data_IF_363485358238
#
_entry.id   IF_363485358238
#
_cell.length_a   1.000
_cell.length_b   1.000
_cell.length_c   1.000
_cell.angle_alpha   90.00
_cell.angle_beta   90.00
_cell.angle_gamma   90.00
#
_symmetry.space_group_name_H-M   'P 1'
#
loop_
_entity.id
_entity.type
_entity.pdbx_description
1 polymer ?
#
# COMPACT_ATOMS: atom_id res chain seq x y z
N UNK A 1 -41.80 -26.64 -45.25
CA UNK A 1 -40.96 -26.68 -44.11
C UNK A 1 -39.58 -26.85 -44.86
N UNK A 2 -38.85 -25.90 -43.62
CA UNK A 2 -37.24 -25.46 -43.86
C UNK A 2 -36.70 -24.26 -43.71
N UNK A 3 -37.28 -23.99 -42.60
CA UNK A 3 -36.38 -22.18 -41.83
C UNK A 3 -36.04 -22.17 -40.69
N UNK A 4 -35.21 -22.92 -40.53
CA UNK A 4 -34.26 -22.97 -38.79
C UNK A 4 -33.23 -23.84 -38.73
N UNK A 5 -31.70 -23.32 -39.43
CA UNK A 5 -30.91 -24.00 -39.86
C UNK A 5 -29.84 -22.59 -39.14
N UNK A 6 -29.88 -21.74 -38.96
CA UNK A 6 -28.90 -20.39 -38.50
C UNK A 6 -29.34 -20.48 -37.18
N UNK A 7 -28.40 -19.61 -36.22
CA UNK A 7 -27.22 -19.68 -35.70
C UNK A 7 -26.86 -19.78 -34.78
N UNK A 8 -26.50 -21.45 -34.08
CA UNK A 8 -25.53 -21.26 -33.17
C UNK A 8 -24.51 -20.67 -32.52
N UNK A 9 -23.66 -20.49 -33.94
CA UNK A 9 -22.76 -19.62 -33.85
C UNK A 9 -22.41 -18.41 -33.53
N UNK A 10 -23.50 -17.56 -33.91
CA UNK A 10 -23.55 -16.07 -33.79
C UNK A 10 -23.43 -16.02 -32.14
N UNK A 11 -24.05 -16.29 -31.34
CA UNK A 11 -24.29 -16.19 -29.77
C UNK A 11 -22.90 -16.72 -29.21
N UNK A 12 -22.19 -17.56 -29.64
CA UNK A 12 -20.74 -17.92 -29.44
C UNK A 12 -20.32 -17.16 -29.14
N UNK A 13 -20.09 -15.46 -30.37
CA UNK A 13 -19.34 -14.64 -30.58
C UNK A 13 -19.48 -13.62 -30.00
N UNK A 14 -20.21 -13.42 -28.95
CA UNK A 14 -20.81 -11.96 -28.03
C UNK A 14 -20.34 -12.84 -26.48
N UNK A 15 -19.05 -13.52 -26.58
CA UNK A 15 -18.57 -13.76 -25.36
C UNK A 15 -17.61 -12.46 -24.71
N UNK A 16 -18.31 -11.49 -24.37
CA UNK A 16 -17.38 -10.67 -23.95
C UNK A 16 -15.99 -10.62 -23.30
N UNK A 17 -15.12 -10.37 -23.94
CA UNK A 17 -13.92 -10.50 -22.89
C UNK A 17 -13.70 -9.89 -21.76
N UNK A 18 -14.68 -8.94 -20.98
CA UNK A 18 -14.10 -8.96 -19.91
C UNK A 18 -12.61 -9.18 -18.91
N UNK A 19 -12.04 -9.02 -19.64
CA UNK A 19 -10.68 -8.11 -19.36
C UNK A 19 -10.36 -7.38 -18.20
N UNK A 20 -10.78 -7.96 -17.17
CA UNK A 20 -11.06 -6.84 -15.86
C UNK A 20 -9.42 -6.49 -15.82
N UNK A 21 -9.25 -5.08 -16.60
CA UNK A 21 -7.63 -4.87 -16.33
C UNK A 21 -7.55 -4.63 -14.79
N UNK A 22 -6.29 -5.13 -14.47
CA UNK A 22 -6.01 -5.05 -12.89
C UNK A 22 -6.02 -3.60 -12.64
N UNK A 23 -6.45 -2.89 -11.06
CA UNK A 23 -6.46 -1.73 -11.17
C UNK A 23 -4.82 -0.80 -10.94
N UNK A 24 -5.08 0.16 -11.81
CA UNK A 24 -3.75 1.49 -11.70
C UNK A 24 -2.64 1.49 -10.35
N UNK A 25 -2.05 1.83 -9.91
CA UNK A 25 -1.50 2.25 -8.98
C UNK A 25 -2.27 3.34 -8.37
N UNK A 26 -2.59 4.41 -9.37
CA UNK A 26 -3.29 5.82 -8.58
C UNK A 26 -4.35 5.56 -8.44
N UNK A 27 -4.98 4.76 -8.70
CA UNK A 27 -6.58 4.34 -8.50
C UNK A 27 -6.57 3.20 -7.04
N UNK A 28 -5.25 2.83 -6.68
CA UNK A 28 -4.90 1.94 -5.38
C UNK A 28 -4.42 3.35 -4.08
N UNK A 29 -3.57 4.52 -4.66
CA UNK A 29 -3.03 5.61 -4.16
C UNK A 29 -4.25 6.68 -3.33
N UNK A 30 -4.70 7.06 -4.36
CA UNK A 30 -5.70 8.04 -4.50
C UNK A 30 -6.79 7.32 -3.91
N UNK A 31 -7.49 6.26 -4.65
CA UNK A 31 -8.64 5.75 -4.09
C UNK A 31 -9.00 5.50 -2.15
N UNK A 32 -10.50 6.12 -2.19
CA UNK A 32 -11.33 5.74 -1.24
C UNK A 32 -12.09 4.92 -0.94
N UNK A 33 -12.21 3.65 -0.12
CA UNK A 33 -13.10 2.62 0.03
C UNK A 33 -12.95 1.79 1.78
N UNK A 34 -14.15 1.08 2.08
CA UNK A 34 -14.01 0.23 2.84
C UNK A 34 -13.92 -1.20 2.82
N UNK A 35 -13.40 -1.69 3.57
CA UNK A 35 -13.48 -3.44 3.13
C UNK A 35 -13.96 -3.78 4.43
N UNK A 36 -14.72 -5.11 4.56
CA UNK A 36 -14.92 -5.69 6.05
C UNK A 36 -14.98 -7.63 5.62
N UNK A 37 -13.84 -8.59 6.26
CA UNK A 37 -13.55 -9.27 5.74
C UNK A 37 -14.24 -10.12 6.99
N UNK A 38 -14.71 -11.31 6.94
CA UNK A 38 -15.48 -12.17 8.15
C UNK A 38 -15.26 -13.15 7.73
N UNK A 39 -14.86 -14.23 8.61
CA UNK A 39 -14.50 -15.46 8.71
C UNK A 39 -14.30 -16.16 9.83
N UNK A 40 -15.07 -17.96 9.73
CA UNK A 40 -15.58 -18.66 11.16
C UNK A 40 -13.85 -19.15 11.44
N UNK A 41 -13.37 -18.81 12.74
CA UNK A 41 -12.03 -19.19 13.41
C UNK A 41 -12.19 -20.90 13.79
N UNK A 42 -10.96 -21.34 13.54
CA UNK A 42 -10.83 -23.05 14.07
C UNK A 42 -10.82 -22.91 15.30
N UNK A 43 -10.69 -24.18 15.93
CA UNK A 43 -11.29 -25.58 15.39
C UNK A 43 -13.01 -25.75 15.45
N UNK A 44 -13.48 -24.94 15.82
CA UNK A 44 -15.45 -24.89 16.17
C UNK A 44 -16.13 -24.29 15.07
N UNK A 45 -15.61 -23.04 14.63
CA UNK A 45 -16.00 -22.52 13.87
C UNK A 45 -16.85 -20.94 14.51
N UNK A 46 -17.21 -21.34 16.20
CA UNK A 46 -18.08 -20.75 16.98
C UNK A 46 -17.33 -19.52 17.26
N UNK A 47 -16.27 -18.98 17.03
CA UNK A 47 -16.09 -17.65 16.92
C UNK A 47 -15.43 -16.97 15.68
N UNK A 48 -15.83 -15.68 15.06
CA UNK A 48 -15.18 -15.11 14.17
C UNK A 48 -13.94 -14.33 14.10
N UNK A 49 -13.55 -14.18 13.00
CA UNK A 49 -12.61 -13.39 13.09
C UNK A 49 -12.86 -12.18 12.16
N UNK A 50 -13.15 -10.81 12.18
CA UNK A 50 -13.19 -9.65 11.22
C UNK A 50 -11.89 -8.70 11.27
N UNK A 51 -12.00 -8.55 10.04
CA UNK A 51 -10.79 -7.24 9.89
C UNK A 51 -11.72 -6.40 9.12
N UNK A 52 -11.51 -5.14 9.55
CA UNK A 52 -12.00 -4.24 8.78
C UNK A 52 -11.12 -3.41 8.43
N UNK A 53 -10.97 -2.79 6.99
CA UNK A 53 -9.76 -1.55 6.57
C UNK A 53 -10.73 -0.86 6.03
N UNK A 54 -10.31 0.50 6.44
CA UNK A 54 -11.01 2.01 6.02
C UNK A 54 -9.72 2.87 5.15
N UNK A 55 -9.93 2.85 4.21
CA UNK A 55 -8.87 3.77 3.07
C UNK A 55 -9.15 5.35 2.87
N UNK A 56 -8.97 6.03 3.47
CA UNK A 56 -9.34 7.77 3.31
C UNK A 56 -7.81 8.42 2.86
N UNK A 57 -8.00 8.90 1.64
CA UNK A 57 -6.56 9.48 1.14
C UNK A 57 -5.64 8.54 1.35
N UNK A 58 -4.07 8.88 1.99
CA UNK A 58 -3.13 8.29 2.73
C UNK A 58 -3.09 7.70 4.09
N UNK A 59 -4.37 7.77 4.49
CA UNK A 59 -4.52 7.47 5.50
C UNK A 59 -5.49 5.89 5.76
N UNK A 60 -4.66 5.01 6.33
CA UNK A 60 -5.25 3.15 6.02
C UNK A 60 -5.31 3.01 8.15
N UNK A 61 -6.69 2.79 7.67
CA UNK A 61 -7.18 2.40 9.26
C UNK A 61 -7.32 0.51 9.36
N UNK A 62 -6.29 -0.20 9.65
CA UNK A 62 -6.84 -1.91 9.70
C UNK A 62 -7.32 -1.91 11.32
N UNK A 63 -8.25 -2.62 11.43
CA UNK A 63 -9.02 -2.99 12.65
C UNK A 63 -8.88 -4.63 12.37
N UNK A 64 -8.41 -5.22 13.42
CA UNK A 64 -9.02 -6.56 13.15
C UNK A 64 -9.82 -7.07 14.59
N UNK A 65 -10.32 -7.92 14.81
CA UNK A 65 -11.12 -8.67 15.57
C UNK A 65 -11.10 -9.84 15.78
N UNK A 66 -10.26 -10.28 16.90
CA UNK A 66 -10.36 -12.09 17.71
C UNK A 66 -11.40 -11.97 18.59
N UNK A 67 -12.01 -13.10 18.44
CA UNK A 67 -13.14 -13.04 19.75
C UNK A 67 -13.81 -11.82 20.21
N UNK A 68 -14.46 -12.15 21.25
CA UNK A 68 -15.21 -10.85 21.84
C UNK A 68 -14.28 -9.74 22.18
N UNK A 69 -13.26 -9.93 22.44
CA UNK A 69 -12.54 -9.35 23.81
C UNK A 69 -10.97 -8.82 23.04
N UNK A 70 -10.52 -9.64 22.10
CA UNK A 70 -9.12 -8.84 21.08
C UNK A 70 -9.35 -8.11 20.05
N UNK A 71 -9.36 -6.93 20.27
CA UNK A 71 -8.86 -6.26 19.51
C UNK A 71 -8.12 -5.66 19.27
N UNK A 72 -7.18 -5.51 17.90
CA UNK A 72 -6.20 -4.40 17.68
C UNK A 72 -6.67 -3.13 16.05
N UNK A 73 -6.43 -2.24 16.26
CA UNK A 73 -6.05 -1.09 15.94
C UNK A 73 -4.80 -0.60 15.11
N UNK A 74 -4.48 -0.41 14.23
CA UNK A 74 -3.91 0.30 13.51
C UNK A 74 -4.01 1.57 12.32
N UNK A 75 -3.50 2.32 12.85
CA UNK A 75 -3.26 3.86 11.41
C UNK A 75 -1.95 3.86 10.95
N UNK A 76 -2.19 3.93 9.70
CA UNK A 76 -1.05 4.07 8.74
C UNK A 76 -1.03 5.35 8.02
N UNK A 77 -0.31 6.46 7.83
CA UNK A 77 -0.47 7.20 6.99
C UNK A 77 0.70 7.44 5.94
N UNK A 78 0.53 6.87 5.02
CA UNK A 78 1.50 6.46 3.62
C UNK A 78 2.32 7.51 3.55
N UNK A 79 1.83 8.75 3.13
CA UNK A 79 1.92 10.22 2.83
C UNK A 79 2.88 10.80 3.93
N UNK A 80 3.34 10.47 4.89
CA UNK A 80 4.03 10.99 5.90
C UNK A 80 5.21 10.37 6.57
N UNK A 81 6.41 11.26 6.13
CA UNK A 81 7.70 11.18 7.93
C UNK A 81 7.66 11.07 8.84
N UNK A 82 8.40 10.64 9.67
CA UNK A 82 9.05 9.30 9.57
C UNK A 82 8.13 8.53 8.92
N UNK A 83 8.57 7.44 8.19
CA UNK A 83 7.58 5.65 8.50
C UNK A 83 6.99 5.20 9.69
N UNK A 84 6.20 5.11 9.85
CA UNK A 84 5.35 4.71 11.12
C UNK A 84 4.14 4.37 11.43
N UNK A 85 4.41 3.44 12.29
CA UNK A 85 2.72 2.50 12.71
C UNK A 85 2.17 3.28 13.79
N UNK A 86 1.18 3.82 13.58
CA UNK A 86 0.16 4.21 14.87
C UNK A 86 -0.64 2.95 15.21
N UNK A 87 -0.28 2.98 16.47
CA UNK A 87 -1.39 0.97 17.05
C UNK A 87 -2.12 1.79 18.34
N UNK A 88 -3.19 1.34 18.78
CA UNK A 88 -4.02 1.78 19.79
C UNK A 88 -4.46 0.55 20.44
N UNK A 89 -4.25 0.30 21.76
CA UNK A 89 -4.29 -0.58 22.12
C UNK A 89 -4.64 -0.18 23.79
N UNK A 90 -5.21 0.26 23.78
CA UNK A 90 -5.82 1.50 25.18
C UNK A 90 -4.93 2.31 25.38
N UNK A 91 -4.38 3.32 24.08
CA UNK A 91 -3.43 3.80 24.29
C UNK A 91 -2.77 4.56 22.84
N UNK A 92 -2.36 5.56 22.34
CA UNK A 92 -1.67 5.69 21.14
C UNK A 92 -0.62 5.33 21.31
N UNK A 93 0.09 4.03 20.39
CA UNK A 93 1.91 4.23 20.92
C UNK A 93 1.96 4.43 18.81
N UNK A 94 2.93 5.15 18.72
CA UNK A 94 3.67 5.38 17.46
C UNK A 94 5.16 4.69 17.40
N UNK A 95 4.77 3.45 16.43
CA UNK A 95 5.94 3.03 16.17
C UNK A 95 6.71 3.60 15.15
N UNK A 96 8.33 3.99 15.44
CA UNK A 96 8.95 4.44 14.07
C UNK A 96 9.87 3.73 13.61
N UNK A 97 10.18 3.54 11.80
CA UNK A 97 11.11 3.01 11.29
C UNK A 97 12.53 3.46 11.26
N UNK A 98 13.63 2.75 12.29
CA UNK A 98 14.86 3.30 12.53
C UNK A 98 15.63 2.68 11.19
N UNK A 99 15.76 1.80 10.90
CA UNK A 99 16.23 1.01 9.48
C UNK A 99 15.70 -0.12 8.87
N UNK A 100 16.03 -1.17 7.62
CA UNK A 100 15.52 -2.22 7.40
C UNK A 100 14.77 -2.88 8.09
N UNK A 101 14.48 -3.87 7.90
CA UNK A 101 13.76 -4.68 8.91
C UNK A 101 13.87 -6.13 8.74
N UNK A 102 14.70 -6.83 9.53
CA UNK A 102 14.59 -8.17 9.74
C UNK A 102 13.52 -8.40 10.81
N UNK A 103 12.72 -9.65 10.34
CA UNK A 103 11.59 -10.33 11.48
C UNK A 103 12.17 -10.56 12.97
N UNK A 104 11.06 -10.10 13.85
CA UNK A 104 11.74 -9.76 15.21
C UNK A 104 12.89 -8.86 16.01
N UNK A 105 13.04 -8.18 14.75
CA UNK A 105 14.49 -7.29 15.53
C UNK A 105 13.54 -6.01 15.65
N UNK A 106 12.52 -5.47 15.76
CA UNK A 106 12.64 -4.20 16.80
C UNK A 106 10.52 -4.52 17.08
N UNK A 107 10.19 -4.09 17.91
CA UNK A 107 8.70 -3.78 17.87
C UNK A 107 7.72 -3.35 16.87
N UNK A 108 8.25 -2.06 16.42
CA UNK A 108 8.33 -1.88 14.60
C UNK A 108 8.07 -2.82 13.76
N UNK A 109 8.99 -3.71 13.73
CA UNK A 109 9.32 -5.11 12.76
C UNK A 109 8.07 -5.58 13.32
N UNK A 110 7.95 -6.19 14.51
CA UNK A 110 7.44 -7.34 14.90
C UNK A 110 5.47 -6.46 14.53
N UNK A 111 5.13 -5.68 14.78
CA UNK A 111 4.03 -5.17 14.56
C UNK A 111 4.09 -5.45 12.93
N UNK A 112 4.75 -4.29 11.90
CA UNK A 112 4.90 -5.13 10.49
C UNK A 112 4.52 -6.29 10.28
N UNK A 113 5.26 -7.35 10.36
CA UNK A 113 5.16 -8.77 10.53
C UNK A 113 3.15 -9.14 11.02
N UNK A 114 2.98 -8.53 11.79
CA UNK A 114 1.83 -9.09 12.47
C UNK A 114 0.77 -8.73 11.16
N UNK A 115 0.77 -7.07 10.69
CA UNK A 115 0.13 -6.49 9.96
C UNK A 115 -0.06 -7.13 9.03
N UNK A 116 0.98 -7.64 8.19
CA UNK A 116 1.72 -8.17 6.59
C UNK A 116 0.60 -9.59 7.03
N UNK A 117 1.10 -10.58 8.11
CA UNK A 117 -0.07 -11.96 8.19
C UNK A 117 -1.19 -11.91 8.27
N UNK A 118 -2.16 -10.68 8.69
CA UNK A 118 -3.17 -10.25 9.03
C UNK A 118 -3.56 -9.84 7.83
N UNK A 119 -3.19 -9.12 7.05
CA UNK A 119 -3.84 -9.26 5.77
C UNK A 119 -3.81 -9.99 4.37
N UNK A 120 -2.95 -10.52 5.17
CA UNK A 120 -3.07 -11.94 4.13
C UNK A 120 -3.42 -13.15 4.32
N UNK A 121 -3.55 -13.44 5.29
CA UNK A 121 -4.21 -14.84 5.93
C UNK A 121 -5.78 -14.35 6.88
N UNK A 122 -5.91 -13.44 6.79
CA UNK A 122 -7.37 -13.29 7.38
C UNK A 122 -8.26 -11.79 6.54
N UNK A 123 -7.39 -11.42 5.43
CA UNK A 123 -7.73 -10.43 4.25
C UNK A 123 -7.82 -11.52 2.91
N UNK A 124 -7.15 -10.95 2.52
CA UNK A 124 -6.11 -12.00 1.10
C UNK A 124 -7.41 -13.38 0.84
N UNK A 125 -6.83 -14.12 1.48
CA UNK A 125 -7.39 -15.58 1.86
C UNK A 125 -8.92 -16.22 1.75
N UNK A 126 -9.61 -14.82 2.45
CA UNK A 126 -11.26 -14.79 2.75
C UNK A 126 -12.03 -13.60 2.42
N UNK A 127 -11.01 -12.62 1.53
CA UNK A 127 -11.95 -11.69 0.54
C UNK A 127 -12.72 -11.98 -0.62
N UNK A 128 -14.11 -11.45 -0.56
CA UNK A 128 -14.60 -11.97 -1.80
C UNK A 128 -14.28 -10.76 -2.94
N UNK A 129 -14.53 -11.80 -4.16
CA UNK A 129 -14.86 -10.59 -5.53
C UNK A 129 -13.16 -10.58 -6.04
N UNK A 130 -13.29 -10.16 -7.07
CA UNK A 130 -11.51 -10.33 -7.81
C UNK A 130 -10.93 -9.35 -7.06
N UNK A 131 -9.77 -10.08 -7.70
CA UNK A 131 -8.45 -9.58 -6.80
C UNK A 131 -7.84 -7.80 -7.74
N UNK A 132 -8.05 -8.09 -9.31
CA UNK A 132 -8.02 -7.32 -10.12
C UNK A 132 -8.96 -5.95 -10.17
N UNK A 133 -9.71 -6.50 -9.51
CA UNK A 133 -10.90 -4.86 -9.37
C UNK A 133 -11.20 -4.17 -7.86
N UNK A 134 -10.45 -3.12 -7.88
CA UNK A 134 -10.21 -1.92 -6.46
C UNK A 134 -11.95 -2.12 -6.01
N UNK A 135 -13.46 -2.13 -6.88
CA UNK A 135 -13.81 -1.96 -6.49
C UNK A 135 -14.74 -3.54 -5.14
N UNK A 136 -14.20 -4.45 -5.62
CA UNK A 136 -14.41 -5.85 -4.92
C UNK A 136 -14.04 -5.69 -3.04
N UNK A 137 -14.15 -6.54 -2.40
CA UNK A 137 -13.33 -6.38 -1.28
C UNK A 137 -11.81 -6.81 -1.28
N UNK A 138 -11.50 -8.00 -1.74
CA UNK A 138 -10.36 -8.77 -2.40
C UNK A 138 -9.12 -7.65 -3.14
N UNK A 139 -10.15 -6.52 -4.22
CA UNK A 139 -9.26 -5.44 -4.68
C UNK A 139 -8.40 -4.87 -3.72
N UNK A 140 -9.69 -4.38 -2.84
CA UNK A 140 -9.38 -3.01 -1.71
C UNK A 140 -8.32 -3.98 -0.46
N UNK A 141 -8.53 -5.03 0.07
CA UNK A 141 -7.61 -5.43 1.05
C UNK A 141 -6.27 -5.75 0.15
N UNK A 142 -5.74 -6.12 -1.17
CA UNK A 142 -5.31 -6.24 -1.81
C UNK A 142 -4.10 -5.03 -1.86
N UNK A 143 -4.96 -3.90 -2.36
CA UNK A 143 -4.80 -2.32 -2.46
C UNK A 143 -3.89 -2.13 -1.05
N UNK A 144 -4.25 -2.45 0.06
CA UNK A 144 -4.57 -2.09 1.37
C UNK A 144 -2.88 -2.37 1.11
N UNK A 145 -2.49 -3.76 1.07
CA UNK A 145 -1.05 -4.65 1.32
C UNK A 145 -0.36 -4.34 0.44
N UNK A 146 -0.48 -3.85 -0.78
CA UNK A 146 0.99 -3.40 -1.68
C UNK A 146 1.21 -1.85 -1.02
N UNK A 147 0.43 -1.05 -0.64
CA UNK A 147 0.26 0.53 -0.01
C UNK A 147 1.30 0.10 1.37
N UNK A 148 0.82 -0.72 2.15
CA UNK A 148 1.26 -0.72 3.22
C UNK A 148 2.42 -1.89 3.15
N UNK A 149 3.01 -2.39 2.63
CA UNK A 149 4.35 -3.19 1.88
C UNK A 149 5.09 -1.77 1.63
N UNK A 150 4.35 -1.71 0.88
CA UNK A 150 5.50 -0.09 0.37
C UNK A 150 5.86 0.87 1.05
N UNK A 151 4.79 1.08 1.41
CA UNK A 151 5.62 2.08 2.85
C UNK A 151 6.11 1.50 4.13
N UNK A 152 5.14 0.72 4.86
CA UNK A 152 6.11 0.30 5.81
C UNK A 152 7.32 -0.78 5.35
N UNK A 153 7.44 -1.47 5.02
CA UNK A 153 8.68 -2.18 4.64
C UNK A 153 9.67 -2.00 3.57
N UNK A 154 9.41 -1.17 2.47
CA UNK A 154 10.52 -0.58 1.66
C UNK A 154 10.58 0.84 1.92
N UNK A 155 9.83 1.48 2.30
CA UNK A 155 10.04 3.17 2.96
C UNK A 155 9.91 4.17 2.24
N UNK A 156 8.47 3.63 1.15
CA UNK A 156 8.40 4.31 0.17
C UNK A 156 7.24 5.21 0.63
N UNK A 157 7.03 6.56 0.48
CA UNK A 157 6.36 7.27 1.37
C UNK A 157 5.46 8.12 0.04
N UNK A 158 4.12 8.26 -0.48
CA UNK A 158 3.53 8.13 -1.45
C UNK A 158 2.87 9.92 -1.65
N UNK A 159 3.27 10.35 -2.18
CA UNK A 159 2.84 11.96 -2.71
C UNK A 159 1.85 12.05 -3.73
N UNK A 160 0.49 12.52 -3.16
CA UNK A 160 -0.93 12.72 -3.48
C UNK A 160 -0.35 13.50 -5.43
N UNK A 161 0.80 14.48 -5.26
CA UNK A 161 0.69 15.48 -6.69
C UNK A 161 1.53 14.81 -7.49
N UNK A 162 2.27 13.48 -7.35
CA UNK A 162 2.77 12.39 -8.00
C UNK A 162 2.20 11.39 -8.83
N UNK A 163 2.38 11.75 -10.00
CA UNK A 163 1.66 10.03 -11.03
C UNK A 163 2.56 8.84 -10.74
N UNK A 164 2.45 7.75 -10.17
CA UNK A 164 2.91 6.94 -10.28
C UNK A 164 2.31 5.12 -11.11
N UNK A 165 2.93 4.44 -11.57
CA UNK A 165 3.35 4.46 -12.92
C UNK A 165 4.41 2.39 -12.60
N UNK A 166 3.86 1.41 -12.18
CA UNK A 166 4.53 0.36 -11.99
C UNK A 166 5.65 0.44 -10.85
N UNK A 167 4.78 1.09 -9.69
CA UNK A 167 5.67 1.11 -8.38
C UNK A 167 4.80 0.40 -7.28
N UNK A 168 3.51 0.35 -7.57
CA UNK A 168 2.96 -1.29 -6.48
C UNK A 168 2.87 -2.65 -7.13
N UNK A 169 3.11 -2.55 -8.57
CA UNK A 169 3.27 -3.53 -9.01
C UNK A 169 4.48 -3.37 -10.12
N UNK A 170 5.23 -4.74 -9.80
CA UNK A 170 6.59 -4.55 -10.54
C UNK A 170 5.82 -4.74 -12.23
N UNK A 171 6.08 -3.66 -12.70
CA UNK A 171 6.18 -4.18 -14.63
C UNK A 171 7.18 -5.01 -14.78
N UNK A 172 6.97 -5.92 -15.25
CA UNK A 172 7.83 -6.91 -15.82
C UNK A 172 8.73 -6.61 -17.37
N UNK A 173 8.66 -5.25 -17.51
CA UNK A 173 9.09 -4.56 -18.60
C UNK A 173 10.46 -4.20 -18.10
N UNK A 174 11.39 -4.80 -18.70
CA UNK A 174 12.85 -4.27 -18.92
C UNK A 174 12.56 -3.31 -19.72
N UNK A 175 12.46 -1.75 -19.22
CA UNK A 175 12.90 -0.15 -19.18
C UNK A 175 14.21 -0.25 -19.48
N UNK A 176 14.98 -0.16 -20.87
CA UNK A 176 16.51 0.45 -21.12
C UNK A 176 16.07 1.75 -20.39
N UNK A 177 17.06 2.05 -19.00
CA UNK A 177 17.10 3.67 -18.36
C UNK A 177 17.56 3.99 -19.68
N UNK A 178 16.83 4.79 -19.92
CA UNK A 178 17.25 6.51 -20.93
C UNK A 178 18.21 7.28 -19.76
N UNK A 179 19.48 7.37 -19.90
CA UNK A 179 20.51 8.24 -19.51
C UNK A 179 19.91 9.23 -19.54
N UNK A 180 19.49 10.30 -18.79
CA UNK A 180 19.95 11.70 -18.71
C UNK A 180 21.14 11.70 -18.43
N UNK A 181 21.81 12.18 -19.21
CA UNK A 181 23.04 12.51 -19.40
C UNK A 181 22.81 14.56 -19.08
N UNK A 182 22.75 14.94 -17.69
CA UNK A 182 23.24 16.28 -18.19
C UNK A 182 24.22 16.60 -16.79
N UNK A 183 25.31 16.29 -16.81
CA UNK A 183 26.55 16.46 -16.09
C UNK A 183 26.45 18.20 -16.26
N UNK A 184 26.06 18.85 -15.93
CA UNK A 184 26.98 20.15 -15.69
C UNK A 184 27.46 20.64 -14.17
N UNK A 185 28.55 20.10 -14.05
CA UNK A 185 29.74 20.68 -13.14
C UNK A 185 29.91 22.22 -13.28
N UNK A 186 29.58 23.10 -12.04
CA UNK A 186 29.67 24.70 -12.35
C UNK A 186 30.81 24.70 -10.91
N UNK A 187 32.18 24.49 -11.55
CA UNK A 187 33.34 25.06 -10.76
C UNK A 187 32.89 26.42 -9.66
N UNK A 188 33.43 25.81 -8.17
CA UNK A 188 34.00 26.34 -6.91
C UNK A 188 34.84 27.39 -7.11
N UNK A 189 34.76 28.90 -7.28
CA UNK A 189 36.07 29.63 -7.02
C UNK A 189 36.41 30.04 -5.84
N UNK A 190 37.93 30.40 -5.94
CA UNK A 190 38.74 30.28 -4.58
C UNK A 190 38.24 31.32 -3.78
N UNK A 191 38.49 31.26 -2.07
CA UNK A 191 38.56 32.13 -1.51
C UNK A 191 39.87 33.03 -1.57
N UNK A 192 39.44 34.40 -1.26
CA UNK A 192 40.22 35.20 -1.41
C UNK A 192 39.95 36.38 0.31
N UNK A 193 41.87 36.52 0.54
CA UNK A 193 41.62 36.90 2.25
C UNK A 193 41.40 38.27 1.62
N UNK A 194 40.79 39.77 2.07
CA UNK A 194 41.36 40.89 2.50
C UNK A 194 41.55 40.65 4.00
N UNK A 195 42.38 41.63 4.46
CA UNK A 195 42.66 42.19 5.87
C UNK A 195 41.98 44.15 5.57
N UNK A 196 41.01 44.30 6.34
CA UNK A 196 41.15 45.84 6.61
C UNK A 196 40.79 46.32 8.04
N UNK A 197 41.70 47.02 7.91
CA UNK A 197 42.25 47.54 9.78
C UNK A 197 41.31 48.63 9.89
N UNK A 198 41.00 48.94 11.62
CA UNK A 198 40.19 50.16 12.08
C UNK A 198 38.93 50.82 11.78
N UNK A 199 38.49 51.44 12.61
CA UNK A 199 39.24 52.32 13.77
C UNK A 199 38.55 52.18 15.15
N UNK A 200 39.18 52.06 16.23
CA UNK A 200 38.61 52.09 17.77
C UNK A 200 37.59 53.03 18.04
N UNK A 201 37.01 52.55 18.86
CA UNK A 201 36.36 53.35 19.78
C UNK A 201 35.61 52.43 21.31
N UNK A 202 36.04 53.71 22.25
CA UNK A 202 36.02 53.66 23.73
C UNK A 202 36.41 52.10 24.81
#
# INVERSE_FOLDING_TARGET
MQLFKCSILFVLLISNSYSMNMFSDMECIQGNYDAVVEHKAAPFGLSKNILAISKSDCSITINHSKFKFMKDSWTIDVCREPVHIKKDEGGVEVLKREAGCKAGSSEYCKELVKIEKLLQDDGLIFATGEKENISSDHGKVYCTYLLTKKYLRNGLVFNRGREYVGTLFPSKIKVNAVIDNNSNKEERPPMEQTIEDGPADF
#
